data_IF_160071076831
#
_entry.id   IF_160071076831
#
_cell.length_a   1.000
_cell.length_b   1.000
_cell.length_c   1.000
_cell.angle_alpha   90.00
_cell.angle_beta   90.00
_cell.angle_gamma   90.00
#
_symmetry.space_group_name_H-M   'P 1'
#
loop_
_entity.id
_entity.type
_entity.pdbx_description
1 polymer ?
#
# COMPACT_ATOMS: atom_id res chain seq x y z
N UNK A 1 -22.26 2.86 17.33
CA UNK A 1 -21.29 2.08 17.54
C UNK A 1 -21.77 0.66 16.53
N UNK A 2 -21.87 1.27 15.25
CA UNK A 2 -21.92 0.00 14.37
C UNK A 2 -20.20 -0.58 14.03
N UNK A 3 -20.42 -1.88 14.21
CA UNK A 3 -18.93 -3.17 14.13
C UNK A 3 -18.13 -3.27 12.95
N UNK A 4 -18.38 -1.93 12.43
CA UNK A 4 -17.10 -1.85 11.07
C UNK A 4 -16.41 -1.27 10.79
N UNK A 5 -15.21 -0.82 12.28
CA UNK A 5 -14.37 -0.24 12.31
C UNK A 5 -13.37 -0.91 13.41
N UNK A 6 -13.59 -2.12 12.98
CA UNK A 6 -12.02 -3.19 13.12
C UNK A 6 -10.58 -3.36 11.76
N UNK A 7 -10.02 -2.81 11.79
CA UNK A 7 -8.73 -3.22 10.99
C UNK A 7 -8.62 -4.52 11.23
N UNK A 8 -9.38 -5.20 10.45
CA UNK A 8 -8.99 -6.35 9.85
C UNK A 8 -8.57 -7.18 8.65
N UNK A 9 -7.52 -7.66 9.06
CA UNK A 9 -6.58 -7.96 8.27
C UNK A 9 -7.04 -9.46 7.58
N UNK A 10 -7.45 -8.87 5.66
CA UNK A 10 -7.66 -9.77 4.65
C UNK A 10 -9.13 -9.06 4.25
N UNK A 11 -9.71 -10.16 3.43
CA UNK A 11 -10.90 -9.52 2.59
C UNK A 11 -11.95 -9.75 3.54
N UNK A 12 -13.09 -8.71 3.10
CA UNK A 12 -14.37 -9.12 3.93
C UNK A 12 -15.00 -9.70 3.63
N UNK A 13 -15.42 -10.57 4.83
CA UNK A 13 -16.50 -11.37 4.42
C UNK A 13 -17.74 -11.04 3.33
N UNK A 14 -17.86 -12.38 2.54
CA UNK A 14 -19.12 -11.90 1.39
C UNK A 14 -20.45 -11.46 2.16
N UNK A 15 -21.05 -9.89 1.75
CA UNK A 15 -22.46 -10.20 1.79
C UNK A 15 -23.22 -10.19 0.40
N UNK A 16 -24.17 -10.90 0.67
CA UNK A 16 -25.28 -10.41 -0.29
C UNK A 16 -24.42 -11.38 -1.74
N UNK A 17 -24.15 -12.59 -1.27
CA UNK A 17 -23.29 -12.84 -2.43
C UNK A 17 -21.98 -11.90 -3.35
N UNK A 18 -22.03 -10.67 -2.62
CA UNK A 18 -20.67 -9.74 -3.40
C UNK A 18 -19.28 -10.16 -2.08
N UNK A 19 -18.88 -10.76 -3.07
CA UNK A 19 -16.92 -11.04 -2.61
C UNK A 19 -16.24 -9.39 -2.65
N UNK A 20 -16.27 -8.84 -1.73
CA UNK A 20 -15.55 -7.48 -1.51
C UNK A 20 -13.93 -7.88 -1.06
N UNK A 21 -12.71 -7.97 -2.18
CA UNK A 21 -11.71 -8.13 -2.63
C UNK A 21 -10.49 -6.73 -1.60
N UNK A 22 -11.59 -5.64 -2.17
CA UNK A 22 -10.50 -4.48 -1.66
C UNK A 22 -10.00 -4.65 -0.13
N UNK A 23 -9.27 -3.30 0.25
CA UNK A 23 -8.42 -3.07 1.20
C UNK A 23 -9.21 -2.26 2.25
N UNK A 24 -9.16 -2.24 3.39
CA UNK A 24 -9.89 -1.42 4.35
C UNK A 24 -9.71 -0.21 4.04
N UNK A 25 -10.94 0.86 4.12
CA UNK A 25 -10.65 1.96 3.43
C UNK A 25 -9.25 2.82 4.10
N UNK A 26 -9.43 2.51 5.26
CA UNK A 26 -8.52 3.70 6.11
C UNK A 26 -7.10 2.56 6.30
N UNK A 27 -6.37 2.26 5.04
CA UNK A 27 -5.17 1.47 5.76
C UNK A 27 -4.32 2.08 3.98
N UNK A 28 -2.79 1.21 5.28
CA UNK A 28 -1.87 1.75 3.90
C UNK A 28 -2.08 0.99 2.85
N UNK A 29 -2.67 -0.43 2.61
CA UNK A 29 -2.72 -1.16 1.19
C UNK A 29 -4.15 -0.35 0.60
N UNK A 30 -4.91 0.43 1.31
CA UNK A 30 -5.89 1.07 0.28
C UNK A 30 -5.13 2.59 -0.23
N UNK A 31 -4.33 2.76 0.39
CA UNK A 31 -3.30 4.25 -0.01
C UNK A 31 -2.21 3.81 -1.13
N UNK A 32 -1.78 2.45 -0.90
CA UNK A 32 -0.84 2.04 -2.13
C UNK A 32 -1.56 1.40 -3.26
N UNK A 33 -2.71 1.20 -2.91
CA UNK A 33 -3.46 1.01 -4.42
C UNK A 33 -3.98 2.21 -5.02
N UNK A 34 -4.46 3.80 -4.30
CA UNK A 34 -4.89 4.97 -4.46
C UNK A 34 -3.39 5.59 -5.25
N UNK A 35 -2.00 5.08 -5.02
CA UNK A 35 -1.32 5.53 -5.52
C UNK A 35 -0.74 5.07 -6.62
N UNK A 36 -1.26 3.51 -7.09
CA UNK A 36 -1.19 2.88 -8.64
C UNK A 36 -0.36 1.92 -7.95
N UNK A 37 0.00 1.44 -6.78
CA UNK A 37 0.94 0.36 -6.56
C UNK A 37 0.14 -0.45 -6.46
N UNK A 38 0.72 -1.87 -6.57
CA UNK A 38 0.17 -3.13 -6.93
C UNK A 38 0.98 -4.11 -5.96
N UNK A 39 0.32 -5.29 -5.23
CA UNK A 39 1.22 -6.50 -4.59
C UNK A 39 1.75 -7.32 -4.83
N UNK A 40 3.48 -7.18 -4.51
CA UNK A 40 4.10 -7.89 -5.73
C UNK A 40 4.63 -8.88 -5.15
N UNK A 41 4.94 -9.23 -3.86
CA UNK A 41 5.55 -9.97 -3.14
C UNK A 41 5.16 -10.42 -1.01
N UNK A 42 5.22 -11.48 -0.54
CA UNK A 42 5.23 -11.17 0.61
C UNK A 42 6.41 -12.37 1.12
N UNK A 43 7.88 -12.24 1.53
CA UNK A 43 8.77 -12.88 1.67
C UNK A 43 9.53 -13.44 3.29
N UNK A 44 8.26 -13.40 3.79
CA UNK A 44 7.92 -14.09 4.88
C UNK A 44 8.34 -13.10 6.15
N UNK A 45 8.82 -12.20 6.02
CA UNK A 45 9.54 -10.75 6.87
C UNK A 45 8.82 -9.26 6.33
N UNK A 46 8.58 -9.48 5.31
CA UNK A 46 7.87 -7.82 4.61
C UNK A 46 7.47 -8.60 3.08
N UNK A 47 5.75 -7.81 3.50
CA UNK A 47 4.77 -6.83 2.41
C UNK A 47 5.88 -6.41 1.45
N UNK A 48 5.81 -6.45 0.17
CA UNK A 48 5.93 -5.79 -0.61
C UNK A 48 5.17 -5.12 -2.22
N UNK A 49 5.26 -3.95 -2.36
CA UNK A 49 3.95 -3.53 -3.33
C UNK A 49 5.12 -2.67 -4.19
N UNK A 50 4.55 -2.50 -5.51
CA UNK A 50 5.04 -2.21 -7.03
C UNK A 50 4.30 -0.95 -7.43
N UNK A 51 5.03 -0.20 -8.39
CA UNK A 51 4.61 0.86 -9.57
C UNK A 51 5.87 0.42 -10.56
N UNK A 52 5.40 -0.79 -11.69
CA UNK A 52 6.52 -1.33 -12.38
C UNK A 52 6.75 0.31 -13.44
N UNK A 53 5.70 0.94 -13.75
CA UNK A 53 5.89 2.07 -14.45
C UNK A 53 6.66 2.71 -13.86
N UNK A 54 6.50 3.56 -12.70
CA UNK A 54 6.42 4.59 -11.85
C UNK A 54 8.44 4.08 -11.60
N UNK A 55 8.44 2.89 -11.47
CA UNK A 55 9.68 2.46 -10.82
C UNK A 55 10.05 2.53 -9.10
N UNK A 56 8.56 2.67 -8.39
CA UNK A 56 8.65 2.39 -7.25
C UNK A 56 8.27 1.14 -6.38
N UNK A 57 8.89 0.89 -4.65
CA UNK A 57 8.87 -0.25 -4.45
C UNK A 57 8.56 0.28 -3.24
N UNK A 58 7.54 -0.52 -2.40
CA UNK A 58 6.90 -0.06 -1.02
C UNK A 58 7.02 -1.25 0.00
N UNK A 59 7.53 -1.29 0.77
CA UNK A 59 7.68 -2.18 1.55
C UNK A 59 7.63 -1.91 3.18
N UNK A 60 6.62 -2.58 3.68
CA UNK A 60 5.92 -2.69 5.41
C UNK A 60 7.08 -2.57 5.91
N UNK A 61 7.15 -2.44 7.23
CA UNK A 61 7.69 -2.77 8.44
C UNK A 61 7.24 -3.84 9.17
N UNK A 62 8.13 -4.33 9.65
CA UNK A 62 7.59 -6.08 10.86
C UNK A 62 6.33 -5.93 11.28
N UNK A 63 6.09 -4.83 11.72
CA UNK A 63 4.77 -4.64 12.45
C UNK A 63 3.35 -4.09 11.08
N UNK A 64 3.99 -3.74 10.55
CA UNK A 64 2.76 -3.75 9.31
C UNK A 64 2.32 -1.86 9.07
N UNK A 65 2.51 -0.99 10.36
CA UNK A 65 2.44 -0.02 10.62
C UNK A 65 2.67 1.25 9.85
N UNK A 66 4.11 1.27 9.20
CA UNK A 66 4.39 2.06 8.32
C UNK A 66 4.72 1.11 6.94
N UNK A 67 5.30 1.85 5.47
CA UNK A 67 6.00 1.62 4.70
C UNK A 67 7.00 2.74 3.97
N UNK A 68 7.78 1.61 4.18
CA UNK A 68 9.06 2.35 3.34
C UNK A 68 9.15 2.56 1.30
N UNK A 69 8.42 3.77 1.51
CA UNK A 69 8.22 3.76 -0.16
C UNK A 69 9.89 4.73 -1.03
N UNK A 70 10.41 3.31 -2.27
CA UNK A 70 11.64 3.72 -2.78
C UNK A 70 11.53 4.50 -4.29
N UNK A 71 12.19 4.95 -4.45
CA UNK A 71 12.47 5.15 -6.17
C UNK A 71 13.62 4.07 -6.24
N UNK A 72 13.18 2.74 -7.02
CA UNK A 72 14.07 1.62 -7.69
C UNK A 72 15.06 2.34 -8.32
N UNK A 73 15.03 3.66 -8.99
CA UNK A 73 16.55 3.76 -9.60
C UNK A 73 17.23 4.53 -8.88
N UNK A 74 17.33 5.36 -7.80
CA UNK A 74 17.82 6.04 -7.24
C UNK A 74 18.25 5.73 -5.71
N UNK A 75 17.59 4.82 -5.30
CA UNK A 75 17.46 3.86 -3.87
C UNK A 75 16.71 5.12 -2.67
N UNK A 76 16.89 6.65 -3.22
CA UNK A 76 16.12 6.95 -2.17
C UNK A 76 14.65 7.13 -1.93
N UNK A 77 14.63 6.79 -0.67
CA UNK A 77 13.08 6.53 -0.28
C UNK A 77 13.11 7.09 1.38
N UNK A 78 11.59 7.06 1.55
CA UNK A 78 10.78 7.85 3.03
C UNK A 78 10.23 6.65 3.59
N UNK A 79 10.16 6.42 4.70
CA UNK A 79 9.18 5.59 5.76
C UNK A 79 8.46 7.03 5.95
N UNK A 80 7.01 6.54 5.56
CA UNK A 80 5.34 7.35 5.70
C UNK A 80 4.47 6.09 6.24
N UNK A 81 3.93 6.97 7.53
CA UNK A 81 2.32 6.49 8.66
C UNK A 81 1.59 6.11 7.71
N UNK A 82 0.49 6.20 7.95
CA UNK A 82 -0.82 6.18 7.25
C UNK A 82 -1.13 7.44 7.01
N UNK A 83 -1.22 8.49 8.18
CA UNK A 83 -1.97 9.63 7.66
C UNK A 83 -0.71 10.80 6.80
N UNK A 84 0.65 10.23 6.78
CA UNK A 84 1.80 10.47 6.07
C UNK A 84 1.76 10.40 4.58
N UNK A 85 1.19 9.53 4.24
CA UNK A 85 0.56 8.70 2.80
C UNK A 85 -0.63 8.57 2.34
N UNK A 86 -1.76 8.92 3.26
CA UNK A 86 -2.91 9.69 2.52
C UNK A 86 -2.31 11.15 2.26
N UNK A 87 -1.78 11.90 2.59
CA UNK A 87 -1.17 13.26 2.08
C UNK A 87 -0.74 13.02 0.93
N UNK A 88 -0.12 12.32 0.71
CA UNK A 88 0.94 11.78 -0.98
C UNK A 88 -0.44 11.64 -2.44
N UNK A 89 -0.17 12.83 -2.81
CA UNK A 89 -1.14 13.10 -4.04
C UNK A 89 -0.63 12.28 -5.34
N UNK A 90 0.87 11.88 -5.34
CA UNK A 90 1.86 11.79 -6.43
C UNK A 90 2.97 11.32 -6.00
N UNK A 91 3.49 10.03 -6.65
CA UNK A 91 5.07 9.96 -6.05
C UNK A 91 5.30 10.14 -7.92
N UNK A 92 6.76 10.93 -7.51
CA UNK A 92 7.36 11.32 -8.58
C UNK A 92 9.19 10.63 -8.46
N UNK A 93 9.40 10.03 -9.77
CA UNK A 93 10.44 9.26 -9.23
C UNK A 93 11.39 9.51 -10.83
N UNK A 94 12.80 8.93 -11.07
CA UNK A 94 13.63 8.99 -11.70
C UNK A 94 13.50 8.18 -12.87
N UNK A 95 12.38 7.45 -13.15
CA UNK A 95 12.03 6.33 -14.17
C UNK A 95 10.62 7.16 -14.48
N UNK A 96 11.08 7.37 -15.80
CA UNK A 96 10.29 7.83 -16.76
C UNK A 96 9.23 6.92 -16.99
N UNK A 97 7.79 7.08 -16.62
CA UNK A 97 6.36 6.53 -17.11
C UNK A 97 6.49 7.20 -18.17
N UNK A 98 6.20 6.24 -19.44
CA UNK A 98 6.82 6.33 -20.81
C UNK A 98 4.85 7.31 -21.31
#
# INVERSE_FOLDING_TARGET
>A
MTASDVPQPGARPAADGVLDLRPPKESLRAELCRLGLEFSSADGTAESWRDYQRGVLATFDDSGTSVKVTDVKTNLGRTLTLEELKAVTRIDTMTVAD
#
